data_IF_652037112022
#
_entry.id   IF_652037112022
#
_cell.length_a   1.000
_cell.length_b   1.000
_cell.length_c   1.000
_cell.angle_alpha   90.00
_cell.angle_beta   90.00
_cell.angle_gamma   90.00
#
_symmetry.space_group_name_H-M   'P 1'
#
loop_
_entity.id
_entity.type
_entity.pdbx_description
1 polymer ?
#
# COMPACT_ATOMS: atom_id res chain seq x y z
N UNK A 1 -31.81 1.95 11.29
CA UNK A 1 -30.96 2.85 10.30
C UNK A 1 -31.51 3.13 8.96
N UNK A 2 -31.36 1.77 8.06
CA UNK A 2 -31.60 2.01 6.31
C UNK A 2 -32.71 3.12 6.23
N UNK A 3 -34.19 2.82 6.86
CA UNK A 3 -35.39 3.72 6.21
C UNK A 3 -35.07 4.77 6.84
N UNK A 4 -34.13 5.28 7.42
CA UNK A 4 -33.73 6.88 8.45
C UNK A 4 -32.58 7.69 6.70
N UNK A 5 -31.91 6.46 6.64
CA UNK A 5 -31.05 7.00 5.68
C UNK A 5 -31.46 7.15 4.54
N UNK A 6 -32.68 6.80 3.72
CA UNK A 6 -32.67 6.21 2.21
C UNK A 6 -33.40 7.82 1.87
N UNK A 7 -33.63 8.78 1.98
CA UNK A 7 -33.51 10.10 1.69
C UNK A 7 -32.41 10.74 1.20
N UNK A 8 -31.18 10.70 2.03
CA UNK A 8 -29.46 10.91 2.10
C UNK A 8 -29.40 9.81 0.53
N UNK A 9 -29.06 8.58 0.55
CA UNK A 9 -28.82 7.83 -0.33
C UNK A 9 -28.97 7.89 -1.25
N UNK A 10 -30.77 8.10 -1.96
CA UNK A 10 -30.95 8.05 -2.92
C UNK A 10 -30.96 9.50 -3.67
N UNK A 11 -31.21 10.90 -3.05
CA UNK A 11 -30.34 11.91 -3.32
C UNK A 11 -29.02 11.40 -4.20
N UNK A 12 -28.03 10.75 -3.76
CA UNK A 12 -27.06 10.36 -3.91
C UNK A 12 -26.82 9.60 -5.31
N UNK A 13 -28.00 8.86 -5.54
CA UNK A 13 -27.97 7.78 -6.41
C UNK A 13 -28.14 8.43 -7.19
N UNK A 14 -28.90 9.34 -7.62
CA UNK A 14 -29.49 10.08 -8.84
C UNK A 14 -28.78 11.07 -9.12
N UNK A 15 -27.11 11.27 -8.68
CA UNK A 15 -25.99 12.09 -9.01
C UNK A 15 -25.58 11.31 -9.98
N UNK A 16 -24.73 11.95 -11.31
CA UNK A 16 -24.32 10.97 -12.53
C UNK A 16 -23.38 10.86 -12.25
N UNK A 17 -22.53 11.22 -11.00
CA UNK A 17 -20.89 11.20 -10.70
C UNK A 17 -20.91 9.96 -10.13
N UNK A 18 -22.31 9.72 -8.56
CA UNK A 18 -22.20 8.38 -8.42
C UNK A 18 -21.96 7.13 -8.84
N UNK A 19 -21.57 6.30 -8.51
CA UNK A 19 -20.72 4.95 -9.29
C UNK A 19 -21.82 3.12 -8.50
N UNK A 20 -21.25 3.73 -7.00
CA UNK A 20 -22.08 2.62 -5.77
C UNK A 20 -22.29 3.49 -4.76
N UNK A 21 -22.97 2.90 -4.35
CA UNK A 21 -23.53 3.46 -2.49
C UNK A 21 -23.63 1.65 -1.37
N UNK A 22 -22.55 1.61 -0.59
CA UNK A 22 -22.83 0.65 0.18
C UNK A 22 -23.26 1.39 1.63
N UNK A 23 -24.36 0.19 2.65
CA UNK A 23 -24.64 0.15 3.30
C UNK A 23 -23.87 -0.45 4.75
N UNK A 24 -23.50 -0.09 5.46
CA UNK A 24 -22.52 -0.82 6.41
C UNK A 24 -23.29 -0.51 7.96
N UNK A 25 -23.24 -1.66 8.66
CA UNK A 25 -24.40 -1.57 9.31
C UNK A 25 -23.41 -2.49 10.64
N UNK A 26 -23.13 -1.47 11.91
CA UNK A 26 -23.23 -2.12 13.16
C UNK A 26 -22.60 -3.71 13.75
N UNK A 27 -22.14 -4.75 13.99
CA UNK A 27 -22.04 -6.12 13.79
C UNK A 27 -22.14 -6.02 15.45
N UNK A 28 -21.67 -5.49 16.15
CA UNK A 28 -20.98 -5.93 17.51
C UNK A 28 -20.98 -4.18 18.51
N UNK A 29 -21.53 -4.42 19.70
CA UNK A 29 -21.76 -2.98 20.47
C UNK A 29 -19.90 -2.54 20.55
N UNK A 30 -18.97 -2.78 20.31
CA UNK A 30 -18.11 -2.60 19.55
C UNK A 30 -17.75 -2.34 18.47
N UNK A 31 -17.21 -1.37 17.03
CA UNK A 31 -16.99 -1.87 16.12
C UNK A 31 -15.81 -0.85 15.48
N UNK A 32 -14.78 -1.05 15.47
CA UNK A 32 -14.12 -0.13 14.68
C UNK A 32 -13.94 -0.05 13.17
N UNK A 33 -14.44 -0.93 12.97
CA UNK A 33 -14.87 -0.93 11.54
C UNK A 33 -16.35 0.11 10.78
N UNK A 34 -17.00 0.72 12.13
CA UNK A 34 -18.38 1.47 11.69
C UNK A 34 -17.04 3.19 12.75
N UNK A 35 -16.35 3.05 13.33
CA UNK A 35 -15.68 4.08 14.16
C UNK A 35 -16.99 4.21 15.21
N UNK A 36 -17.73 2.78 15.84
CA UNK A 36 -18.61 2.68 16.76
C UNK A 36 -19.84 3.52 16.53
N UNK A 37 -19.87 3.90 15.41
CA UNK A 37 -21.68 4.41 14.36
C UNK A 37 -22.50 3.20 14.58
N UNK A 38 -23.63 2.99 14.52
CA UNK A 38 -24.38 2.61 14.25
C UNK A 38 -24.51 1.68 12.82
N UNK A 39 -24.25 2.76 12.12
CA UNK A 39 -24.21 2.33 10.61
C UNK A 39 -23.55 3.75 9.80
N UNK A 40 -22.62 3.26 8.62
CA UNK A 40 -21.93 3.44 7.33
C UNK A 40 -22.58 3.94 6.40
N UNK A 41 -22.45 5.10 5.58
CA UNK A 41 -23.23 5.22 4.07
C UNK A 41 -21.73 5.11 3.80
N UNK A 42 -21.43 4.50 2.56
CA UNK A 42 -20.10 4.97 1.76
C UNK A 42 -20.32 5.09 0.35
N UNK A 43 -19.97 5.92 -0.19
CA UNK A 43 -20.41 6.10 -1.17
C UNK A 43 -18.99 6.97 -2.50
N UNK A 44 -19.23 5.64 -3.49
CA UNK A 44 -18.10 6.07 -4.50
C UNK A 44 -18.73 6.97 -5.76
N UNK A 45 -17.53 7.70 -6.06
CA UNK A 45 -17.84 8.48 -6.93
C UNK A 45 -16.66 8.42 -8.36
N UNK A 46 -17.14 9.02 -9.34
CA UNK A 46 -16.20 9.15 -10.39
C UNK A 46 -14.96 10.19 -9.81
N UNK A 47 -15.51 11.09 -9.59
CA UNK A 47 -14.44 12.47 -8.94
C UNK A 47 -15.00 12.94 -8.10
N UNK A 48 -14.34 13.56 -7.09
CA UNK A 48 -15.06 14.20 -5.69
C UNK A 48 -14.02 15.63 -5.73
N UNK A 49 -14.63 16.56 -5.35
CA UNK A 49 -14.09 18.13 -5.29
C UNK A 49 -12.75 18.31 -4.34
N UNK A 50 -12.90 17.15 -3.14
CA UNK A 50 -12.73 16.96 -2.14
C UNK A 50 -12.02 15.30 -1.75
N UNK A 51 -10.08 15.23 -1.55
CA UNK A 51 -10.18 13.47 -1.62
C UNK A 51 -10.56 13.20 -0.87
N UNK A 52 -11.37 13.37 0.53
CA UNK A 52 -12.39 12.57 1.62
C UNK A 52 -13.25 13.64 2.17
N UNK A 53 -14.59 13.36 1.95
CA UNK A 53 -15.94 13.65 2.37
C UNK A 53 -16.31 13.24 2.82
N UNK A 54 -16.47 13.96 4.55
CA UNK A 54 -17.60 13.21 5.57
C UNK A 54 -18.28 14.00 6.34
N UNK A 55 -19.77 13.47 6.41
CA UNK A 55 -20.93 14.16 7.00
C UNK A 55 -21.50 13.32 7.94
N UNK A 56 -21.62 13.56 9.53
CA UNK A 56 -22.31 12.58 10.43
C UNK A 56 -23.53 13.26 10.85
N UNK A 57 -24.68 12.19 11.16
CA UNK A 57 -25.86 12.23 11.54
C UNK A 57 -26.03 11.70 12.61
N UNK A 58 -27.09 12.12 13.90
CA UNK A 58 -27.74 11.87 14.49
C UNK A 58 -29.34 11.62 14.65
N UNK A 59 -29.76 10.52 14.79
CA UNK A 59 -30.92 10.37 14.86
C UNK A 59 -31.97 9.81 16.01
N UNK A 60 -32.27 9.89 16.81
CA UNK A 60 -32.97 9.85 18.18
C UNK A 60 -31.42 9.49 18.95
N UNK A 61 -31.19 7.98 19.36
CA UNK A 61 -29.87 7.59 19.89
C UNK A 61 -28.84 6.59 18.81
N UNK A 62 -29.37 6.61 17.64
CA UNK A 62 -28.90 5.97 16.15
C UNK A 62 -27.44 7.15 15.64
N UNK A 63 -26.62 6.97 15.17
CA UNK A 63 -25.66 7.82 14.49
C UNK A 63 -24.73 7.01 13.40
N UNK A 64 -25.01 7.78 12.77
CA UNK A 64 -24.44 7.42 11.24
C UNK A 64 -23.53 8.09 10.39
N UNK A 65 -22.79 8.32 9.66
CA UNK A 65 -22.06 8.89 8.62
C UNK A 65 -22.02 8.42 7.65
N UNK A 66 -22.00 9.31 6.38
CA UNK A 66 -21.77 9.91 5.33
C UNK A 66 -20.26 9.70 4.76
N UNK A 67 -19.24 8.86 4.46
CA UNK A 67 -18.24 8.98 3.54
C UNK A 67 -18.64 8.87 2.23
N UNK A 68 -17.69 9.75 1.39
CA UNK A 68 -17.34 9.67 0.13
C UNK A 68 -16.48 10.03 -0.45
N UNK A 69 -15.79 9.05 -1.63
CA UNK A 69 -14.61 9.02 -1.82
C UNK A 69 -14.51 8.98 -3.66
N UNK A 70 -13.55 9.44 -4.37
CA UNK A 70 -13.20 9.15 -5.52
C UNK A 70 -12.69 7.60 -5.45
N UNK A 71 -13.10 7.25 -7.06
CA UNK A 71 -12.54 6.08 -7.27
C UNK A 71 -11.00 6.15 -7.62
N UNK A 72 -10.31 7.16 -7.70
CA UNK A 72 -9.32 7.30 -7.68
C UNK A 72 -8.38 7.53 -6.33
N UNK A 73 -9.36 7.66 -4.88
CA UNK A 73 -9.33 7.21 -3.53
C UNK A 73 -9.14 6.27 -3.75
N UNK A 74 -10.18 5.05 -3.83
CA UNK A 74 -10.26 3.94 -3.85
C UNK A 74 -9.36 2.96 -3.87
N UNK A 75 -8.86 3.50 -5.66
CA UNK A 75 -7.49 2.71 -5.89
C UNK A 75 -6.10 2.67 -5.27
N UNK A 76 -6.14 3.75 -4.84
CA UNK A 76 -5.14 4.67 -3.53
C UNK A 76 -4.80 4.00 -2.48
N UNK A 77 -6.23 3.85 -1.80
CA UNK A 77 -5.96 2.95 -0.32
C UNK A 77 -6.46 1.06 -0.82
N UNK A 78 -6.54 0.92 -1.90
CA UNK A 78 -6.58 -0.54 -2.09
C UNK A 78 -5.38 -1.18 -2.20
N UNK A 79 -4.66 -0.24 -3.25
CA UNK A 79 -2.92 -0.52 -3.71
C UNK A 79 -2.09 -0.37 -2.12
N UNK A 80 -2.27 1.24 -1.37
CA UNK A 80 -1.52 0.94 -0.17
C UNK A 80 -1.93 -0.25 0.61
N UNK A 81 -2.62 -0.71 1.00
CA UNK A 81 -2.83 -1.52 2.00
C UNK A 81 -3.54 -0.83 3.45
N UNK A 82 -3.38 0.58 3.45
CA UNK A 82 -3.85 1.15 4.37
C UNK A 82 -5.10 1.09 5.32
N UNK A 83 -6.12 1.07 4.31
CA UNK A 83 -7.26 1.29 4.77
C UNK A 83 -7.66 0.05 4.48
N UNK A 84 -7.89 -0.81 5.60
CA UNK A 84 -8.47 -2.39 5.73
C UNK A 84 -10.22 -2.20 6.12
N UNK A 85 -10.36 -0.58 6.48
CA UNK A 85 -11.91 -0.91 6.88
C UNK A 85 -12.71 -0.60 5.75
N UNK A 86 -11.91 0.09 4.34
CA UNK A 86 -12.45 0.17 3.28
C UNK A 86 -12.48 -1.22 2.42
N UNK A 87 -11.70 -2.60 2.42
CA UNK A 87 -11.85 -3.52 1.69
C UNK A 87 -12.83 -4.27 2.66
N UNK A 88 -12.85 -4.44 4.30
CA UNK A 88 -14.53 -4.60 4.79
C UNK A 88 -15.48 -3.95 3.93
N UNK A 89 -15.65 -2.54 4.20
CA UNK A 89 -17.35 -2.20 3.69
C UNK A 89 -17.05 -2.51 1.99
N UNK A 90 -16.33 -2.98 0.75
CA UNK A 90 -16.34 -3.43 -0.04
C UNK A 90 -16.53 -4.66 -0.13
N UNK A 91 -16.31 -5.49 0.59
CA UNK A 91 -16.26 -7.03 0.37
C UNK A 91 -17.79 -7.16 1.57
N UNK A 92 -17.58 -6.78 2.58
CA UNK A 92 -19.10 -7.34 3.85
C UNK A 92 -20.59 -6.19 3.85
N UNK A 93 -20.06 -4.88 3.00
CA UNK A 93 -21.43 -3.71 3.08
C UNK A 93 -22.36 -4.37 1.57
N UNK A 94 -23.75 -4.05 2.87
CA UNK A 94 -24.93 -3.90 1.33
C UNK A 94 -25.05 -3.07 0.68
N UNK A 95 -24.69 -3.16 -0.51
CA UNK A 95 -25.02 -2.57 -1.82
C UNK A 95 -26.50 -1.86 -1.90
N UNK A 96 -26.47 -0.46 -2.03
CA UNK A 96 -27.58 0.19 -2.08
C UNK A 96 -28.03 0.80 -3.45
N UNK A 97 -26.90 1.09 -4.05
CA UNK A 97 -27.24 1.45 -5.52
C UNK A 97 -25.45 0.76 -6.34
N UNK A 98 -25.40 0.77 -7.60
CA UNK A 98 -24.72 0.11 -8.18
C UNK A 98 -24.60 0.90 -9.75
N UNK A 99 -23.90 1.53 -10.11
CA UNK A 99 -23.94 1.53 -11.55
C UNK A 99 -23.23 0.96 -12.45
N UNK A 100 -23.70 0.37 -13.38
CA UNK A 100 -22.84 -0.31 -14.15
C UNK A 100 -22.25 -1.55 -13.38
N UNK A 101 -22.72 -1.66 -12.58
CA UNK A 101 -21.90 -3.31 -11.74
C UNK A 101 -20.63 -2.83 -10.98
N UNK A 102 -20.13 -1.65 -10.93
CA UNK A 102 -19.10 -1.26 -10.15
C UNK A 102 -18.65 -2.05 -9.35
N UNK A 103 -19.63 -1.47 -8.41
CA UNK A 103 -19.11 -2.22 -6.67
C UNK A 103 -19.20 -4.42 -7.07
N UNK A 104 -19.92 -4.92 -7.63
CA UNK A 104 -20.08 -5.67 -8.27
C UNK A 104 -18.33 -6.10 -9.00
N UNK A 105 -18.25 -5.60 -9.49
CA UNK A 105 -16.56 -5.91 -10.51
C UNK A 105 -15.71 -5.70 -9.42
N UNK A 106 -15.66 -4.25 -8.58
CA UNK A 106 -14.52 -4.03 -7.32
C UNK A 106 -14.24 -5.72 -6.76
N UNK A 107 -15.43 -5.65 -6.28
CA UNK A 107 -15.53 -7.12 -5.37
C UNK A 107 -14.96 -8.20 -5.59
N UNK A 108 -15.07 -8.60 -7.05
CA UNK A 108 -14.96 -9.58 -7.39
C UNK A 108 -13.33 -9.37 -7.95
N UNK A 109 -12.55 -8.31 -8.27
CA UNK A 109 -11.37 -8.37 -8.22
C UNK A 109 -10.63 -7.97 -7.11
N UNK A 110 -11.41 -7.67 -6.11
CA UNK A 110 -10.44 -7.91 -4.72
C UNK A 110 -10.54 -9.65 -4.12
N UNK A 111 -11.55 -9.95 -4.57
CA UNK A 111 -11.94 -11.72 -4.02
C UNK A 111 -10.72 -12.51 -5.32
N UNK A 112 -10.46 -12.10 -6.68
CA UNK A 112 -9.41 -12.85 -7.83
C UNK A 112 -8.23 -12.34 -7.35
N UNK A 113 -7.84 -11.28 -6.99
CA UNK A 113 -6.46 -10.61 -6.41
C UNK A 113 -5.71 -10.57 -7.97
N UNK A 114 -6.02 -10.22 -9.24
CA UNK A 114 -4.84 -9.95 -10.24
C UNK A 114 -3.72 -10.03 -10.09
N UNK A 115 -2.86 -10.69 -11.18
CA UNK A 115 -1.69 -10.75 -11.23
C UNK A 115 -1.15 -9.18 -11.77
N UNK A 116 -1.55 -8.39 -12.10
CA UNK A 116 -1.12 -6.99 -12.57
C UNK A 116 -1.41 -6.22 -11.52
N UNK A 117 -2.30 -6.11 -10.20
CA UNK A 117 -3.17 -5.56 -8.83
C UNK A 117 -1.49 -5.75 -8.11
N UNK A 118 -1.31 -7.36 -7.85
CA UNK A 118 -0.26 -7.97 -7.67
C UNK A 118 0.88 -7.74 -7.53
N UNK A 119 1.26 -7.20 -8.53
CA UNK A 119 2.64 -6.98 -9.31
C UNK A 119 2.85 -5.96 -9.02
N UNK A 120 2.03 -5.08 -8.87
CA UNK A 120 1.72 -3.29 -8.51
C UNK A 120 2.22 -3.18 -6.95
N UNK A 121 1.09 -3.87 -5.94
CA UNK A 121 1.63 -3.86 -4.85
C UNK A 121 2.96 -4.80 -4.43
N UNK A 122 3.56 -5.66 -5.10
CA UNK A 122 5.01 -5.89 -4.83
C UNK A 122 5.93 -4.93 -4.95
N UNK A 123 5.09 -4.18 -6.05
CA UNK A 123 6.38 -3.14 -6.21
C UNK A 123 6.12 -1.74 -5.14
N UNK A 124 5.17 -1.58 -4.92
CA UNK A 124 4.74 -0.89 -3.61
C UNK A 124 5.40 -1.74 -1.97
N UNK A 125 4.94 -2.46 -1.81
CA UNK A 125 5.65 -3.34 -0.42
C UNK A 125 6.63 -3.20 -0.59
N UNK A 126 7.70 -3.29 -2.26
CA UNK A 126 9.09 -3.59 -1.78
C UNK A 126 9.74 -1.91 -2.08
N UNK A 127 9.18 -1.31 -2.25
CA UNK A 127 10.08 0.08 -2.24
C UNK A 127 9.29 0.80 -0.09
N UNK A 128 8.72 0.20 0.14
CA UNK A 128 8.42 0.68 2.08
C UNK A 128 9.41 -0.12 2.25
N UNK A 129 9.75 -1.13 2.02
CA UNK A 129 11.14 -1.98 2.21
C UNK A 129 12.14 -1.68 2.48
N UNK A 130 12.17 -1.58 1.12
CA UNK A 130 14.18 -0.63 0.52
C UNK A 130 14.10 0.79 1.60
N UNK A 131 13.40 1.57 1.84
CA UNK A 131 13.02 2.91 2.40
C UNK A 131 13.96 2.13 3.81
N UNK A 132 12.76 1.49 5.25
CA UNK A 132 13.02 0.89 5.99
C UNK A 132 13.94 0.55 5.97
N UNK A 133 14.64 -0.23 5.70
CA UNK A 133 15.90 -1.31 5.43
C UNK A 133 17.04 -0.43 5.13
N UNK A 134 16.90 0.41 4.51
CA UNK A 134 18.49 1.78 4.46
C UNK A 134 18.50 2.40 5.21
N UNK A 135 17.17 3.16 5.74
CA UNK A 135 17.43 3.65 6.97
C UNK A 135 17.63 3.38 8.46
N UNK A 136 17.24 2.54 8.49
CA UNK A 136 17.36 1.70 9.71
C UNK A 136 18.97 1.15 9.97
N UNK A 137 19.89 0.65 8.44
CA UNK A 137 20.94 0.79 8.55
C UNK A 137 21.67 2.08 8.51
N UNK A 138 21.55 3.43 8.14
CA UNK A 138 21.93 4.28 9.04
C UNK A 138 21.96 4.79 10.12
N UNK A 139 20.96 4.57 10.77
CA UNK A 139 20.54 5.07 12.20
C UNK A 139 21.35 3.56 12.75
N UNK A 140 21.71 2.50 12.41
CA UNK A 140 22.77 1.56 13.43
C UNK A 140 23.85 1.98 12.96
N UNK A 141 24.38 2.67 12.09
CA UNK A 141 25.92 3.17 11.74
C UNK A 141 26.42 4.04 12.06
N UNK A 142 25.04 5.01 12.75
CA UNK A 142 25.03 6.04 13.98
C UNK A 142 24.59 5.95 14.96
N UNK A 143 25.09 4.52 15.40
CA UNK A 143 24.71 4.44 16.90
C UNK A 143 23.27 4.07 17.63
N UNK A 144 22.29 5.09 17.06
CA UNK A 144 21.17 5.41 16.75
C UNK A 144 20.31 3.83 17.07
N UNK A 145 20.65 2.93 17.84
CA UNK A 145 19.95 1.65 18.27
C UNK A 145 18.30 1.92 18.06
N UNK A 146 17.93 2.50 18.72
CA UNK A 146 16.44 1.91 19.04
C UNK A 146 15.57 2.89 17.86
N UNK A 147 16.12 3.95 17.14
CA UNK A 147 15.80 4.23 15.59
C UNK A 147 15.89 2.99 14.77
N UNK A 148 17.33 2.21 14.80
CA UNK A 148 17.00 1.51 14.14
C UNK A 148 16.37 0.04 14.01
N UNK A 149 16.16 -0.05 15.27
CA UNK A 149 15.31 -1.39 16.03
C UNK A 149 13.79 -0.78 15.51
N UNK A 150 13.02 0.36 15.45
CA UNK A 150 11.91 0.38 14.79
C UNK A 150 12.00 0.22 13.59
N UNK A 151 13.16 0.91 12.83
CA UNK A 151 13.15 0.60 10.99
C UNK A 151 13.46 -0.28 10.86
N UNK A 152 14.11 -1.72 11.67
CA UNK A 152 14.12 -2.87 11.61
C UNK A 152 12.61 -3.77 11.63
N UNK A 153 12.11 -3.39 12.63
CA UNK A 153 10.76 -4.28 12.67
C UNK A 153 9.84 -3.54 11.66
N UNK A 154 9.44 -2.53 11.23
CA UNK A 154 9.11 -1.72 9.80
C UNK A 154 9.30 -2.76 8.56
N UNK A 155 10.43 -2.82 8.49
CA UNK A 155 11.30 -3.50 7.37
C UNK A 155 11.24 -5.22 7.13
N UNK A 156 10.69 -5.69 7.79
CA UNK A 156 10.35 -7.17 8.53
C UNK A 156 8.82 -7.59 8.32
N UNK A 157 8.27 -6.30 8.66
CA UNK A 157 6.72 -6.43 8.31
C UNK A 157 6.64 -6.32 6.64
N UNK A 158 7.13 -5.79 5.98
CA UNK A 158 7.35 -5.16 4.71
C UNK A 158 7.71 -6.45 3.80
N UNK A 159 8.94 -6.98 4.46
CA UNK A 159 9.28 -8.40 3.92
C UNK A 159 8.04 -9.50 3.92
N UNK A 160 7.51 -9.79 5.36
CA UNK A 160 6.44 -10.46 5.31
C UNK A 160 4.99 -10.26 4.77
N UNK A 161 4.51 -8.95 4.69
CA UNK A 161 3.37 -8.55 3.19
C UNK A 161 4.56 -8.75 1.81
N UNK A 162 5.37 -9.20 1.86
CA UNK A 162 5.96 -9.00 0.07
C UNK A 162 5.59 -10.79 0.11
N UNK A 163 6.04 -11.32 1.10
CA UNK A 163 6.04 -12.84 0.92
C UNK A 163 4.53 -13.32 0.90
N UNK A 164 3.72 -12.83 1.23
CA UNK A 164 2.21 -13.59 1.34
C UNK A 164 2.22 -12.63 -0.10
N UNK A 165 2.44 -11.53 -0.48
CA UNK A 165 1.78 -11.09 -2.10
C UNK A 165 2.67 -12.11 -3.35
N UNK A 166 4.08 -12.35 -3.00
CA UNK A 166 4.07 -13.18 -4.01
C UNK A 166 3.65 -14.76 -4.02
N UNK A 167 3.22 -14.84 -2.95
CA UNK A 167 2.15 -16.40 -2.84
C UNK A 167 0.73 -15.96 -3.57
N UNK A 168 0.39 -14.67 -3.90
CA UNK A 168 -0.81 -14.93 -4.31
C UNK A 168 -1.35 -13.99 -3.59
N UNK A 169 -1.57 -14.19 -1.85
CA UNK A 169 -2.55 -13.57 -0.84
C UNK A 169 -2.41 -12.61 -0.81
N UNK A 170 -3.56 -12.10 -0.27
CA UNK A 170 -3.63 -10.56 0.36
C UNK A 170 -3.22 -10.44 2.01
N UNK A 171 -2.41 -9.59 1.94
CA UNK A 171 -1.52 -9.57 3.60
C UNK A 171 -2.66 -8.96 5.12
N UNK A 172 -2.95 -10.39 5.38
CA UNK A 172 -3.83 -9.70 6.74
C UNK A 172 -3.83 -9.05 7.66
N UNK A 173 -4.35 -8.55 8.51
CA UNK A 173 -4.26 -8.36 9.85
C UNK A 173 -2.59 -8.84 10.53
N UNK A 174 -3.10 -10.54 10.90
CA UNK A 174 -2.06 -11.22 11.35
C UNK A 174 -1.30 -11.32 10.76
N UNK A 175 -0.41 -10.99 9.36
CA UNK A 175 0.29 -11.18 8.53
C UNK A 175 1.59 -12.31 9.18
N UNK A 176 1.86 -12.16 10.29
CA UNK A 176 2.99 -12.91 11.09
C UNK A 176 2.11 -14.63 11.26
N UNK A 177 0.75 -15.07 11.27
CA UNK A 177 0.50 -15.95 11.08
C UNK A 177 0.26 -16.30 9.78
N UNK A 178 0.18 -15.80 8.45
CA UNK A 178 0.35 -16.16 7.16
C UNK A 178 1.93 -16.52 7.02
N UNK A 179 2.98 -15.68 6.99
CA UNK A 179 4.12 -15.54 7.04
C UNK A 179 4.93 -16.96 7.64
N UNK A 180 4.54 -17.02 8.59
CA UNK A 180 4.60 -18.54 9.39
C UNK A 180 4.66 -19.58 8.78
N UNK A 181 3.38 -19.91 8.02
CA UNK A 181 3.11 -21.05 6.94
C UNK A 181 4.11 -20.78 5.89
N UNK A 182 4.13 -19.48 5.31
CA UNK A 182 4.44 -19.52 4.05
C UNK A 182 6.12 -19.18 3.76
N UNK A 183 6.83 -18.44 4.31
CA UNK A 183 7.78 -18.12 4.33
C UNK A 183 8.26 -18.28 5.73
N UNK A 184 8.54 -19.42 7.00
CA UNK A 184 8.65 -19.34 7.99
C UNK A 184 10.42 -18.89 8.68
N UNK A 185 11.06 -18.27 7.99
CA UNK A 185 12.94 -18.32 7.65
C UNK A 185 12.36 -16.15 8.20
N UNK A 186 11.68 -15.76 7.38
CA UNK A 186 11.04 -14.17 7.92
C UNK A 186 10.15 -14.03 9.16
N UNK A 187 9.71 -14.93 9.80
CA UNK A 187 8.78 -15.01 10.79
C UNK A 187 9.96 -15.16 12.09
N UNK A 188 11.07 -15.90 12.18
CA UNK A 188 12.14 -16.37 12.63
C UNK A 188 13.02 -15.26 12.67
N UNK A 189 13.22 -14.26 12.09
CA UNK A 189 14.13 -13.35 12.49
C UNK A 189 13.11 -11.95 13.16
N UNK A 190 11.84 -12.01 12.85
CA UNK A 190 10.91 -10.98 13.84
C UNK A 190 10.75 -11.98 15.20
N UNK A 191 10.94 -13.30 15.82
CA UNK A 191 10.89 -13.48 16.54
C UNK A 191 12.09 -13.57 17.64
N UNK A 192 13.47 -13.51 16.83
CA UNK A 192 14.85 -13.25 17.20
C UNK A 192 14.77 -11.99 17.66
N UNK A 193 14.67 -11.18 17.25
CA UNK A 193 14.37 -9.86 17.09
C UNK A 193 14.17 -9.60 18.67
N UNK A 194 12.86 -10.35 19.19
CA UNK A 194 12.20 -9.99 20.57
C UNK A 194 12.62 -10.79 21.42
N UNK A 195 12.49 -11.98 21.17
CA UNK A 195 13.09 -12.98 22.54
C UNK A 195 14.71 -12.74 22.68
N UNK A 196 15.57 -12.84 21.74
CA UNK A 196 17.24 -13.05 21.99
C UNK A 196 17.21 -11.99 23.36
N UNK A 197 18.03 -12.56 24.15
CA UNK A 197 19.04 -11.68 24.79
C UNK A 197 20.14 -11.04 24.96
N UNK A 198 20.30 -11.26 23.58
CA UNK A 198 21.59 -9.91 23.02
C UNK A 198 20.95 -8.80 23.45
N UNK A 199 22.46 -7.81 23.49
CA UNK A 199 22.44 -6.58 23.45
C UNK A 199 21.47 -6.02 21.80
N UNK A 200 20.88 -4.55 21.93
CA UNK A 200 20.24 -4.66 20.63
C UNK A 200 21.00 -4.39 19.75
N UNK A 201 22.10 -3.62 20.11
CA UNK A 201 23.54 -3.41 18.88
C UNK A 201 23.39 -4.91 18.19
N UNK A 202 23.96 -5.74 19.13
CA UNK A 202 24.16 -7.40 18.46
C UNK A 202 23.03 -7.56 17.29
N UNK A 203 21.96 -8.04 18.31
CA UNK A 203 20.61 -8.61 17.70
C UNK A 203 20.46 -7.87 16.29
N UNK A 204 20.43 -5.82 16.12
CA UNK A 204 20.13 -5.30 15.10
C UNK A 204 21.45 -5.73 14.17
N UNK A 205 22.77 -5.98 14.09
CA UNK A 205 23.73 -6.87 13.36
C UNK A 205 23.67 -7.84 12.81
N UNK A 206 23.21 -8.79 12.82
CA UNK A 206 22.36 -10.49 13.08
C UNK A 206 21.31 -9.88 11.88
N UNK A 207 20.44 -9.14 12.33
CA UNK A 207 19.06 -8.88 11.49
C UNK A 207 18.97 -8.13 10.24
N UNK A 208 19.75 -7.29 10.27
CA UNK A 208 20.72 -6.31 8.71
C UNK A 208 21.47 -7.56 8.03
N UNK A 209 22.61 -8.08 8.47
CA UNK A 209 23.07 -9.43 7.78
C UNK A 209 21.89 -10.30 7.44
N UNK A 210 20.68 -10.84 7.56
CA UNK A 210 19.96 -11.44 7.09
C UNK A 210 18.98 -11.05 6.32
N UNK A 211 18.74 -9.95 6.82
CA UNK A 211 17.33 -9.01 5.92
C UNK A 211 18.57 -8.55 4.56
N UNK A 212 19.45 -8.33 4.66
CA UNK A 212 20.48 -8.22 3.13
C UNK A 212 20.21 -9.23 2.29
N UNK A 213 20.20 -10.66 2.79
CA UNK A 213 20.07 -11.89 1.73
C UNK A 213 18.65 -12.14 1.22
N UNK A 214 17.71 -11.94 2.43
CA UNK A 214 16.54 -11.70 1.71
C UNK A 214 16.21 -10.37 0.96
N UNK A 215 16.33 -9.28 1.18
CA UNK A 215 16.05 -8.05 0.29
C UNK A 215 16.57 -8.31 -1.38
N UNK A 216 17.97 -9.11 -1.28
CA UNK A 216 18.58 -9.51 -2.35
C UNK A 216 17.55 -10.15 -2.82
N UNK A 217 17.49 -11.51 -2.55
CA UNK A 217 16.45 -12.44 -2.92
C UNK A 217 15.26 -12.02 -3.65
N UNK A 218 14.72 -10.88 -3.08
CA UNK A 218 13.18 -10.19 -3.09
C UNK A 218 13.14 -9.33 -4.46
N UNK A 219 14.62 -9.20 -4.53
CA UNK A 219 14.85 -7.69 -5.74
C UNK A 219 14.37 -7.93 -7.26
N UNK A 220 14.54 -9.12 -8.14
CA UNK A 220 13.88 -9.06 -9.26
C UNK A 220 12.05 -9.01 -9.00
N UNK A 221 11.62 -9.68 -7.63
CA UNK A 221 10.23 -9.48 -7.91
C UNK A 221 9.95 -8.10 -7.75
N UNK A 222 10.74 -7.19 -6.55
CA UNK A 222 10.19 -6.06 -6.35
C UNK A 222 10.43 -4.95 -7.21
N UNK A 223 11.17 -4.98 -8.45
CA UNK A 223 11.45 -4.27 -9.36
C UNK A 223 10.96 -4.61 -10.23
N UNK A 224 9.89 -5.66 -10.38
CA UNK A 224 9.19 -5.90 -11.77
C UNK A 224 8.15 -4.86 -11.94
N UNK A 225 7.38 -4.72 -11.54
CA UNK A 225 6.71 -3.63 -11.75
C UNK A 225 6.67 -2.49 -12.28
N UNK A 226 8.41 -1.59 -11.63
CA UNK A 226 8.95 -0.21 -12.36
C UNK A 226 9.56 -1.09 -13.55
N UNK A 227 10.36 -1.85 -13.74
CA UNK A 227 11.16 -2.11 -14.61
C UNK A 227 10.02 -2.15 -16.20
N UNK A 228 9.14 -3.46 -15.65
CA UNK A 228 8.04 -3.37 -16.63
C UNK A 228 7.54 -2.19 -17.54
N UNK A 229 7.14 -1.32 -16.53
CA UNK A 229 6.51 0.53 -17.12
C UNK A 229 7.65 0.59 -17.95
N UNK A 230 9.32 0.78 -17.23
CA UNK A 230 9.99 1.30 -17.76
C UNK A 230 10.92 0.84 -18.97
N UNK A 231 10.14 -0.32 -19.49
CA UNK A 231 10.40 -0.87 -20.69
C UNK A 231 9.24 -0.65 -21.74
N UNK A 232 7.80 -0.70 -21.21
CA UNK A 232 6.36 -0.98 -22.60
C UNK A 232 6.15 0.26 -23.03
N UNK A 233 7.05 1.76 -22.32
CA UNK A 233 6.44 2.93 -22.89
C UNK A 233 7.82 3.68 -23.40
N UNK A 234 8.77 3.42 -23.13
CA UNK A 234 9.55 4.68 -23.16
C UNK A 234 11.29 3.83 -22.98
N UNK A 235 12.01 3.96 -23.92
CA UNK A 235 13.32 3.62 -23.70
C UNK A 235 13.97 4.56 -22.80
N UNK A 236 13.73 5.73 -22.59
CA UNK A 236 14.53 6.67 -21.27
C UNK A 236 13.99 7.55 -20.69
N UNK A 237 13.99 7.67 -19.04
CA UNK A 237 13.10 7.87 -18.16
C UNK A 237 13.27 9.33 -17.40
N UNK A 238 13.31 10.31 -17.44
CA UNK A 238 13.69 11.48 -16.26
C UNK A 238 13.00 10.40 -14.93
N UNK A 239 13.75 11.56 -13.87
CA UNK A 239 13.09 11.34 -12.21
C UNK A 239 11.59 11.73 -12.64
N UNK A 240 11.15 13.30 -13.25
CA UNK A 240 10.35 13.89 -12.95
C UNK A 240 9.22 12.62 -13.32
N UNK A 241 9.28 12.17 -14.91
CA UNK A 241 8.28 11.60 -15.70
C UNK A 241 8.13 10.35 -14.73
N UNK A 242 9.05 9.49 -14.03
CA UNK A 242 8.45 8.51 -12.75
C UNK A 242 8.00 8.72 -11.86
N UNK A 243 7.97 9.95 -11.69
CA UNK A 243 7.07 9.92 -10.10
C UNK A 243 5.98 10.69 -10.38
N UNK A 244 5.43 10.84 -11.54
CA UNK A 244 4.08 11.71 -12.15
C UNK A 244 3.60 10.40 -12.95
N UNK A 245 4.39 9.41 -13.07
CA UNK A 245 3.66 8.49 -13.82
C UNK A 245 2.58 7.52 -13.13
N UNK A 246 1.41 7.55 -13.41
CA UNK A 246 0.04 6.93 -12.95
C UNK A 246 0.06 5.52 -12.48
N UNK A 247 0.76 4.80 -12.92
CA UNK A 247 1.03 3.24 -12.19
C UNK A 247 2.18 3.64 -10.94
N UNK A 248 3.33 4.32 -11.42
CA UNK A 248 4.25 4.07 -10.15
C UNK A 248 3.74 4.97 -9.59
N UNK A 249 3.05 6.02 -9.07
CA UNK A 249 2.79 7.25 -8.39
C UNK A 249 2.37 6.47 -6.91
N UNK A 250 1.58 5.69 -6.94
CA UNK A 250 1.62 4.63 -5.21
C UNK A 250 2.49 4.52 -4.16
N UNK A 251 3.83 4.39 -4.71
CA UNK A 251 5.09 4.81 -4.14
C UNK A 251 6.49 5.85 -4.62
N UNK A 252 5.72 6.61 -5.36
CA UNK A 252 6.01 8.00 -5.52
C UNK A 252 7.58 8.37 -4.70
N UNK A 253 7.42 8.70 -3.66
CA UNK A 253 7.33 8.96 -2.42
C UNK A 253 8.78 8.42 -2.00
N UNK A 254 9.01 6.89 -2.28
CA UNK A 254 10.08 6.11 -2.11
C UNK A 254 10.72 5.59 -3.21
N UNK A 255 10.16 6.30 -4.53
CA UNK A 255 11.25 6.24 -5.65
C UNK A 255 12.30 6.12 -5.68
N UNK A 256 12.97 7.72 -5.31
CA UNK A 256 14.50 8.02 -5.10
C UNK A 256 15.23 7.01 -4.72
N UNK A 257 15.11 6.36 -2.90
CA UNK A 257 15.95 5.23 -2.81
C UNK A 257 15.68 4.42 -3.57
N UNK A 258 14.90 4.01 -3.93
CA UNK A 258 14.48 2.53 -4.48
C UNK A 258 15.33 2.76 -6.31
N UNK A 259 15.29 3.95 -7.25
CA UNK A 259 16.04 3.95 -7.76
C UNK A 259 17.70 3.61 -7.60
N UNK A 260 18.26 4.18 -6.86
CA UNK A 260 19.17 4.74 -6.42
C UNK A 260 19.74 2.95 -5.70
N UNK A 261 18.79 2.33 -5.08
CA UNK A 261 19.01 0.58 -4.57
C UNK A 261 19.00 -0.04 -5.59
N UNK A 262 18.29 0.03 -7.35
CA UNK A 262 18.18 -0.93 -8.35
C UNK A 262 19.31 -0.35 -9.20
N UNK A 263 20.08 0.54 -9.29
CA UNK A 263 21.43 1.18 -9.59
C UNK A 263 22.57 -0.14 -8.93
N UNK A 264 22.59 0.25 -7.54
CA UNK A 264 23.42 -0.34 -6.97
C UNK A 264 23.34 -2.11 -7.33
N UNK A 265 21.95 -2.49 -7.87
CA UNK A 265 22.10 -3.74 -8.02
C UNK A 265 21.89 -4.25 -10.14
N UNK A 266 22.42 -3.17 -10.55
CA UNK A 266 22.31 -3.33 -11.73
C UNK A 266 21.34 -3.41 -12.67
N UNK A 267 19.99 -2.75 -12.07
CA UNK A 267 19.08 -3.47 -12.57
C UNK A 267 18.47 -1.84 -13.37
N UNK A 268 19.05 -1.14 -13.26
CA UNK A 268 18.90 0.57 -13.91
C UNK A 268 20.07 0.85 -13.89
N UNK A 269 20.41 1.39 -15.02
CA UNK A 269 21.21 2.34 -15.61
C UNK A 269 21.13 3.96 -15.53
N UNK A 270 22.18 4.47 -14.88
CA UNK A 270 22.18 6.04 -15.50
C UNK A 270 22.70 6.20 -16.79
N UNK A 271 21.80 7.37 -17.29
CA UNK A 271 22.16 7.50 -18.36
C UNK A 271 22.48 9.11 -18.06
N UNK A 272 23.96 9.99 -18.58
CA UNK A 272 24.09 11.19 -18.44
C UNK A 272 24.14 12.37 -19.38
N UNK A 273 22.72 13.09 -18.95
CA UNK A 273 22.59 13.62 -20.47
C UNK A 273 22.92 15.61 -19.93
N UNK A 274 24.42 15.65 -21.10
CA UNK A 274 24.43 17.17 -20.51
C UNK A 274 23.96 18.09 -20.47
N UNK A 275 23.86 19.08 -19.17
CA UNK A 275 23.48 20.74 -19.24
C UNK A 275 24.10 21.36 -20.16
N UNK A 276 23.30 22.73 -20.07
CA UNK A 276 24.36 23.90 -20.84
C UNK A 276 25.15 24.48 -19.52
N UNK A 277 25.08 23.76 -18.35
CA UNK A 277 25.78 24.02 -17.49
C UNK A 277 27.61 23.05 -17.72
N UNK A 278 28.39 23.09 -17.73
CA UNK A 278 29.88 22.50 -17.78
C UNK A 278 30.07 21.21 -16.72
N UNK A 279 30.17 20.05 -16.84
CA UNK A 279 30.49 19.32 -15.96
C UNK A 279 28.99 18.70 -15.29
N UNK A 280 27.56 19.59 -15.61
CA UNK A 280 26.63 18.95 -15.07
C UNK A 280 25.35 18.51 -15.86
N UNK A 281 24.88 17.49 -15.20
CA UNK A 281 24.16 16.19 -16.09
C UNK A 281 23.20 16.12 -15.72
N UNK A 282 22.16 16.02 -16.26
CA UNK A 282 20.50 15.55 -15.91
C UNK A 282 20.45 14.12 -15.91
N UNK A 283 20.36 13.48 -15.18
CA UNK A 283 20.44 12.17 -14.63
C UNK A 283 19.31 11.17 -15.39
N UNK A 284 19.06 10.58 -16.60
CA UNK A 284 18.28 9.83 -16.64
C UNK A 284 18.45 8.20 -16.44
N UNK A 285 16.78 7.61 -16.37
CA UNK A 285 16.97 6.34 -16.12
C UNK A 285 16.79 5.23 -16.94
N UNK A 286 17.83 3.98 -16.98
CA UNK A 286 16.56 2.83 -18.03
C UNK A 286 16.68 2.01 -17.74
N UNK A 287 15.73 0.64 -17.93
CA UNK A 287 15.88 -0.47 -17.44
C UNK A 287 16.97 -1.31 -18.39
N UNK A 288 17.83 -1.86 -17.05
CA UNK A 288 18.60 -2.94 -18.36
C UNK A 288 17.80 -4.15 -18.91
#
# INVERSE_FOLDING_TARGET
MEDVLRPIYQERASNKDTLGILLIEKKKSESPVTDNLDAILFIVTKTTETSLFIKQYEYENERAALYMASEQQMSEWIMNGTNRRIIDWILNGKVLFDRNEYMENLKKRLIDFPREDRTKRIGVEFAKLIRRFKEGKDFYASNHYLDAFNHVIHALHHLARLSVLENGFHPEVTVWNQVKKIEPEIHRLYEELIISQEEVSKRLELLFLASEFLVNKKTELGAKHLVHIMKSEKQEWTFNELVHHPEIRPYAIDLGILLEFLIEKDIIMVKKVETKGKSLYHRHYVAK
#
